data_IF_359505851883
#
_entry.id   IF_359505851883
#
_cell.length_a   1.000
_cell.length_b   1.000
_cell.length_c   1.000
_cell.angle_alpha   90.00
_cell.angle_beta   90.00
_cell.angle_gamma   90.00
#
_symmetry.space_group_name_H-M   'P 1'
#
loop_
_entity.id
_entity.type
_entity.pdbx_description
1 polymer ?
#
# COMPACT_ATOMS: atom_id res chain seq x y z
N UNK A 1 -20.70 11.66 5.62
CA UNK A 1 -21.78 10.63 4.75
C UNK A 1 -21.38 9.40 4.91
N UNK A 2 -22.10 8.55 4.84
CA UNK A 2 -21.63 7.04 4.63
C UNK A 2 -20.86 6.64 3.98
N UNK A 3 -19.61 5.97 4.04
CA UNK A 3 -18.43 5.38 3.07
C UNK A 3 -19.00 4.47 2.25
N UNK A 4 -18.30 3.90 0.89
CA UNK A 4 -18.46 3.52 0.42
C UNK A 4 -19.16 2.16 0.58
N UNK A 5 -17.84 1.24 1.21
CA UNK A 5 -18.46 0.35 1.80
C UNK A 5 -20.26 -0.10 2.26
N UNK A 6 -20.96 1.05 2.46
CA UNK A 6 -22.06 0.90 3.28
C UNK A 6 -23.00 1.29 1.81
N UNK A 7 -22.65 2.19 1.11
CA UNK A 7 -23.18 3.03 0.07
C UNK A 7 -23.03 2.24 -1.42
N UNK A 8 -22.12 1.47 -1.56
CA UNK A 8 -21.72 0.93 -3.20
C UNK A 8 -21.40 2.40 -3.73
N UNK A 9 -21.05 3.43 -3.68
CA UNK A 9 -20.40 4.76 -4.30
C UNK A 9 -19.27 5.26 -3.85
N UNK A 10 -18.26 5.22 -5.31
CA UNK A 10 -17.27 5.80 -5.55
C UNK A 10 -17.19 6.95 -6.03
N UNK A 11 -16.63 7.72 -4.90
CA UNK A 11 -16.12 9.02 -5.70
C UNK A 11 -15.65 9.05 -6.80
N UNK A 12 -15.87 9.98 -8.15
CA UNK A 12 -14.47 10.41 -8.66
C UNK A 12 -14.54 11.58 -8.82
N UNK A 13 -13.06 11.97 -7.77
CA UNK A 13 -12.56 13.40 -7.73
C UNK A 13 -12.29 14.16 -8.67
N UNK A 14 -11.58 13.80 -9.93
CA UNK A 14 -12.04 14.12 -11.71
C UNK A 14 -12.48 15.00 -11.78
N UNK A 15 -13.95 14.06 -11.70
CA UNK A 15 -15.10 14.31 -12.43
C UNK A 15 -16.08 15.40 -11.81
N UNK A 16 -15.99 15.47 -10.30
CA UNK A 16 -15.85 16.26 -9.44
C UNK A 16 -15.70 17.70 -9.89
N UNK A 17 -14.18 17.93 -10.28
CA UNK A 17 -13.64 18.99 -10.69
C UNK A 17 -13.35 19.27 -11.73
N UNK A 18 -14.65 19.02 -12.72
CA UNK A 18 -15.15 18.94 -14.14
C UNK A 18 -13.84 18.53 -15.29
N UNK A 19 -13.22 17.32 -15.05
CA UNK A 19 -12.64 16.56 -15.73
C UNK A 19 -13.42 15.31 -16.93
N UNK A 20 -13.21 15.13 -18.01
CA UNK A 20 -14.22 14.90 -19.13
C UNK A 20 -13.78 13.00 -18.22
N UNK A 21 -15.20 12.39 -18.29
CA UNK A 21 -15.38 10.99 -17.75
C UNK A 21 -14.22 10.39 -19.13
N UNK A 22 -14.60 10.40 -20.13
CA UNK A 22 -13.71 9.23 -20.96
C UNK A 22 -12.23 9.65 -20.96
N UNK A 23 -11.74 10.36 -20.74
CA UNK A 23 -10.52 11.15 -20.45
C UNK A 23 -9.70 10.90 -19.41
N UNK A 24 -10.87 10.94 -18.03
CA UNK A 24 -10.25 9.76 -17.32
C UNK A 24 -9.75 8.67 -17.33
N UNK A 25 -10.89 7.80 -17.79
CA UNK A 25 -10.92 6.69 -18.29
C UNK A 25 -9.77 6.12 -19.40
N UNK A 26 -9.63 6.64 -19.84
CA UNK A 26 -8.23 6.78 -21.22
C UNK A 26 -6.73 6.75 -20.51
N UNK A 27 -6.71 7.58 -19.22
CA UNK A 27 -5.90 8.25 -18.42
C UNK A 27 -5.80 7.04 -17.64
N UNK A 28 -6.43 6.14 -16.66
CA UNK A 28 -6.49 4.77 -16.09
C UNK A 28 -5.96 3.81 -17.10
N UNK A 29 -6.52 3.84 -17.96
CA UNK A 29 -6.01 2.61 -18.97
C UNK A 29 -4.34 2.91 -19.53
N UNK A 30 -4.28 3.98 -20.19
CA UNK A 30 -2.83 4.39 -20.32
C UNK A 30 -1.90 4.14 -19.39
N UNK A 31 -2.28 4.32 -18.13
CA UNK A 31 -1.54 4.23 -16.89
C UNK A 31 -0.83 2.95 -16.99
N UNK A 32 -2.22 1.83 -17.31
CA UNK A 32 -2.09 0.71 -16.68
C UNK A 32 -0.52 -0.01 -18.05
N UNK A 33 -1.54 0.53 -19.12
CA UNK A 33 -0.53 -0.11 -20.58
C UNK A 33 0.72 0.58 -20.11
N UNK A 34 0.99 1.44 -19.55
CA UNK A 34 2.82 2.03 -19.75
C UNK A 34 3.24 1.70 -18.60
N UNK A 35 3.22 0.79 -17.74
CA UNK A 35 3.25 0.02 -16.33
C UNK A 35 3.62 -1.04 -17.03
N UNK A 36 2.45 -1.82 -17.31
CA UNK A 36 2.74 -3.60 -17.90
C UNK A 36 3.32 -3.64 -18.86
N UNK A 37 3.31 -2.68 -20.27
CA UNK A 37 3.68 -2.87 -21.86
C UNK A 37 4.27 -2.09 -22.38
N UNK A 38 4.41 -0.18 -21.66
CA UNK A 38 5.17 0.16 -22.20
C UNK A 38 6.88 -0.08 -22.73
N UNK A 39 7.59 0.83 -23.11
CA UNK A 39 8.95 0.00 -23.64
C UNK A 39 9.45 0.31 -22.21
N UNK A 40 10.93 -0.05 -22.18
CA UNK A 40 12.03 -0.24 -21.25
C UNK A 40 11.83 0.48 -20.16
N UNK A 41 12.18 1.96 -20.96
CA UNK A 41 12.74 3.07 -19.62
C UNK A 41 10.73 3.15 -18.74
N UNK A 42 9.70 2.51 -19.32
CA UNK A 42 8.25 2.90 -18.45
C UNK A 42 7.91 1.72 -18.02
N UNK A 43 7.85 0.45 -18.51
CA UNK A 43 7.06 -0.93 -18.03
C UNK A 43 8.08 -1.08 -16.98
N UNK A 44 8.08 -1.95 -15.88
CA UNK A 44 8.35 -2.64 -15.03
C UNK A 44 7.79 -4.27 -14.59
N UNK A 45 6.76 -4.41 -15.14
CA UNK A 45 5.87 -6.00 -15.29
C UNK A 45 7.03 -6.41 -16.31
N UNK A 46 7.09 -8.09 -16.53
CA UNK A 46 7.94 -8.96 -17.54
C UNK A 46 7.32 -9.91 -17.18
N UNK A 47 6.79 -10.49 -18.12
CA UNK A 47 6.46 -11.96 -18.27
C UNK A 47 7.96 -13.23 -18.31
N UNK A 48 7.50 -14.16 -17.40
CA UNK A 48 8.48 -15.03 -17.57
C UNK A 48 7.80 -16.13 -17.71
N UNK A 49 8.74 -16.99 -18.23
CA UNK A 49 8.48 -18.45 -18.96
C UNK A 49 6.46 -18.05 -19.78
N UNK A 50 6.06 -19.37 -19.67
CA UNK A 50 4.46 -19.38 -20.40
C UNK A 50 3.53 -19.00 -19.45
N UNK A 51 3.54 -18.74 -18.38
CA UNK A 51 2.11 -18.51 -17.58
C UNK A 51 2.72 -17.76 -16.32
N UNK A 52 3.51 -17.27 -16.02
CA UNK A 52 4.00 -16.32 -15.00
C UNK A 52 4.89 -15.02 -15.32
N UNK A 53 4.65 -14.16 -14.71
CA UNK A 53 5.23 -12.49 -14.52
C UNK A 53 5.68 -12.30 -13.23
N UNK A 54 6.57 -10.79 -13.46
CA UNK A 54 6.87 -10.65 -11.94
C UNK A 54 6.98 -8.91 -12.24
N UNK A 55 6.84 -8.26 -11.52
CA UNK A 55 6.87 -6.79 -11.06
C UNK A 55 8.49 -6.39 -10.36
N UNK A 56 9.33 -5.95 -11.47
CA UNK A 56 10.51 -5.37 -11.23
C UNK A 56 10.27 -4.37 -10.15
N UNK A 57 10.89 -4.04 -9.54
CA UNK A 57 12.16 -2.96 -8.78
C UNK A 57 13.25 -2.76 -9.76
N UNK A 58 13.05 -1.64 -9.91
CA UNK A 58 13.73 -1.23 -11.34
C UNK A 58 14.91 -0.46 -10.88
N UNK A 59 14.88 0.14 -9.23
CA UNK A 59 16.37 0.87 -8.76
C UNK A 59 16.51 0.60 -8.03
N UNK A 60 16.39 -1.36 -8.02
CA UNK A 60 16.99 -1.99 -6.96
C UNK A 60 17.37 -3.43 -7.77
N UNK A 61 16.77 -3.33 -9.16
CA UNK A 61 16.92 -4.89 -9.73
C UNK A 61 16.30 -5.84 -9.00
N UNK A 62 15.53 -6.04 -8.05
CA UNK A 62 14.84 -6.65 -7.71
C UNK A 62 13.30 -7.35 -7.85
N UNK A 63 12.92 -8.48 -6.97
CA UNK A 63 11.20 -8.78 -7.00
C UNK A 63 11.13 -9.13 -5.79
N UNK A 64 9.79 -7.65 -5.28
CA UNK A 64 9.60 -7.82 -4.04
C UNK A 64 7.96 -7.60 -3.28
N UNK A 65 7.89 -8.32 -2.56
CA UNK A 65 6.27 -8.86 -2.04
C UNK A 65 5.43 -7.51 -2.14
N UNK A 66 5.88 -6.37 -2.01
CA UNK A 66 5.31 -5.14 -2.14
C UNK A 66 4.82 -4.96 -3.45
N UNK A 67 5.52 -4.93 -4.53
CA UNK A 67 5.04 -4.77 -5.90
C UNK A 67 4.41 -6.28 -6.34
N UNK A 68 4.73 -7.32 -6.43
CA UNK A 68 3.76 -8.45 -6.63
C UNK A 68 2.66 -7.97 -5.97
N UNK A 69 2.75 -7.68 -5.10
CA UNK A 69 1.08 -7.57 -4.34
C UNK A 69 0.28 -6.62 -5.03
N UNK A 70 1.15 -4.99 -4.86
CA UNK A 70 0.25 -4.03 -5.96
C UNK A 70 -0.40 -4.35 -6.90
N UNK A 71 1.20 -4.63 -7.80
CA UNK A 71 0.48 -5.24 -9.43
C UNK A 71 -0.77 -6.22 -9.53
N UNK A 72 -0.91 -7.11 -8.15
CA UNK A 72 -1.98 -8.20 -8.05
C UNK A 72 -3.07 -7.06 -8.07
N UNK A 73 -3.73 -5.92 -6.72
CA UNK A 73 -4.34 -5.59 -6.71
C UNK A 73 -4.84 -4.40 -7.80
N UNK A 74 -3.57 -3.46 -8.88
CA UNK A 74 -4.14 -2.89 -9.31
C UNK A 74 -4.84 -3.89 -10.82
N UNK A 75 -4.15 -5.29 -11.26
CA UNK A 75 -5.04 -6.31 -11.75
C UNK A 75 -6.21 -6.41 -11.61
N UNK A 76 -6.45 -6.63 -10.16
CA UNK A 76 -7.88 -7.41 -9.84
C UNK A 76 -9.16 -5.70 -9.78
N UNK A 77 -8.11 -4.98 -9.59
CA UNK A 77 -9.43 -3.42 -10.04
C UNK A 77 -9.40 -3.39 -11.55
N UNK A 78 -8.69 -3.67 -12.62
CA UNK A 78 -8.98 -3.33 -14.09
C UNK A 78 -9.39 -4.59 -14.54
N UNK A 79 -9.96 -5.17 -13.67
CA UNK A 79 -10.06 -6.84 -14.76
C UNK A 79 -9.19 -7.89 -15.62
N UNK A 80 -7.80 -7.92 -15.06
CA UNK A 80 -6.91 -8.30 -15.57
C UNK A 80 -6.21 -9.62 -15.35
N UNK A 81 -7.21 -10.52 -15.27
CA UNK A 81 -7.21 -11.94 -14.74
C UNK A 81 -5.81 -12.39 -15.49
N UNK A 82 -6.19 -12.19 -16.57
CA UNK A 82 -4.49 -13.21 -16.99
C UNK A 82 -3.37 -13.06 -16.28
N UNK A 83 -2.83 -11.47 -16.44
CA UNK A 83 -1.61 -10.73 -15.08
C UNK A 83 -2.06 -11.07 -13.83
N UNK A 84 -2.56 -10.83 -12.97
CA UNK A 84 -3.16 -11.48 -11.50
C UNK A 84 -2.58 -12.86 -11.73
N UNK A 85 -3.32 -13.86 -12.37
CA UNK A 85 -2.83 -15.10 -12.34
C UNK A 85 -1.58 -15.35 -12.40
N UNK A 86 -0.71 -14.82 -13.36
CA UNK A 86 0.71 -14.81 -14.09
C UNK A 86 1.47 -14.01 -12.57
N UNK A 87 1.42 -13.05 -11.81
CA UNK A 87 2.12 -12.80 -10.95
C UNK A 87 1.77 -13.70 -9.44
N UNK A 88 0.53 -14.16 -9.25
CA UNK A 88 0.14 -15.26 -7.87
C UNK A 88 1.33 -16.29 -8.34
N UNK A 89 1.31 -16.66 -9.45
CA UNK A 89 1.74 -18.13 -9.75
C UNK A 89 3.30 -17.86 -9.63
N UNK A 90 4.05 -16.96 -10.21
CA UNK A 90 5.21 -16.37 -9.94
C UNK A 90 5.80 -16.36 -8.09
N UNK A 91 4.31 -15.99 -6.89
CA UNK A 91 4.78 -15.52 -5.67
C UNK A 91 4.81 -16.60 -5.46
N UNK A 92 3.92 -17.59 -5.24
CA UNK A 92 3.91 -19.27 -5.14
C UNK A 92 5.04 -19.47 -5.75
N UNK A 93 5.66 -19.79 -6.42
CA UNK A 93 7.19 -20.43 -6.71
C UNK A 93 8.06 -19.99 -6.56
N UNK A 94 8.25 -19.12 -6.56
CA UNK A 94 9.72 -18.29 -6.05
C UNK A 94 9.87 -17.61 -4.42
N UNK A 95 8.79 -17.01 -4.25
CA UNK A 95 8.64 -16.49 -2.73
C UNK A 95 8.43 -17.06 -1.75
N UNK A 96 7.13 -18.00 -1.82
CA UNK A 96 6.65 -18.96 -0.96
C UNK A 96 7.88 -19.68 -0.49
N UNK A 97 7.73 -19.60 1.22
CA UNK A 97 8.71 -20.43 1.98
C UNK A 97 7.88 -21.74 2.55
N UNK A 98 8.83 -22.66 2.37
CA UNK A 98 8.07 -24.52 2.56
C UNK A 98 8.89 -24.86 3.75
N UNK A 99 9.59 -24.08 4.30
CA UNK A 99 10.35 -24.37 5.73
C UNK A 99 10.51 -23.33 6.44
N UNK A 100 11.19 -24.12 7.71
CA UNK A 100 11.87 -23.26 8.78
C UNK A 100 10.74 -22.19 9.64
N UNK A 101 11.39 -21.23 10.43
CA UNK A 101 10.55 -20.19 11.34
C UNK A 101 9.74 -19.71 10.67
N UNK A 102 9.85 -19.32 9.69
CA UNK A 102 8.73 -18.34 8.18
C UNK A 102 8.57 -19.08 7.05
N UNK A 103 8.24 -20.63 7.64
CA UNK A 103 7.06 -21.40 6.48
C UNK A 103 5.40 -20.86 6.67
N UNK A 104 5.71 -21.25 5.30
CA UNK A 104 3.88 -20.20 4.87
C UNK A 104 3.86 -18.64 4.85
N UNK A 105 5.14 -18.28 4.92
CA UNK A 105 5.31 -16.76 4.39
C UNK A 105 5.82 -16.60 3.08
N UNK A 106 6.52 -15.22 2.78
CA UNK A 106 6.80 -14.92 1.39
C UNK A 106 8.47 -14.22 2.04
N UNK A 107 9.32 -14.57 1.25
CA UNK A 107 10.53 -14.19 0.85
C UNK A 107 10.56 -12.56 0.62
N UNK A 108 10.25 -11.60 0.92
CA UNK A 108 10.13 -10.13 0.47
C UNK A 108 10.77 -9.71 -0.63
N UNK A 109 11.97 -10.46 -0.69
CA UNK A 109 12.70 -10.23 -2.10
C UNK A 109 13.33 -10.90 -2.94
N UNK A 110 13.06 -11.18 -4.04
CA UNK A 110 14.08 -12.32 -5.01
C UNK A 110 15.02 -11.99 -5.76
N UNK A 111 15.21 -12.17 -6.42
CA UNK A 111 16.19 -12.00 -8.00
C UNK A 111 15.23 -11.86 -9.15
N UNK A 112 15.16 -10.97 -10.24
CA UNK A 112 14.36 -11.63 -11.42
C UNK A 112 14.35 -12.93 -11.95
N UNK A 113 15.51 -13.94 -11.21
CA UNK A 113 15.52 -14.87 -11.98
C UNK A 113 14.47 -16.26 -10.51
N UNK A 114 14.12 -15.56 -9.61
CA UNK A 114 13.33 -16.30 -8.94
C UNK A 114 14.39 -16.63 -7.24
N UNK A 115 15.63 -16.50 -7.12
CA UNK A 115 16.29 -16.46 -6.30
C UNK A 115 16.37 -15.98 -5.41
N UNK A 116 16.10 -16.41 -4.13
CA UNK A 116 15.65 -15.63 -2.78
C UNK A 116 17.03 -14.69 -2.00
N UNK A 117 16.63 -13.09 -1.79
CA UNK A 117 17.17 -12.26 -1.84
C UNK A 117 17.63 -12.03 0.18
N UNK A 118 16.61 -12.72 0.17
CA UNK A 118 15.71 -12.75 1.97
C UNK A 118 15.09 -14.03 2.46
N UNK A 119 15.38 -14.44 3.58
CA UNK A 119 14.55 -15.73 3.82
C UNK A 119 13.57 -15.52 5.08
N UNK A 120 12.97 -14.26 4.79
CA UNK A 120 12.04 -13.65 5.97
C UNK A 120 10.70 -12.80 5.03
N UNK A 121 9.46 -12.66 5.87
CA UNK A 121 9.12 -11.65 4.90
C UNK A 121 8.62 -9.89 5.19
N UNK A 122 7.73 -9.29 4.56
CA UNK A 122 7.79 -8.24 5.06
C UNK A 122 5.89 -7.71 5.23
N UNK A 123 5.56 -7.42 6.38
CA UNK A 123 4.15 -7.20 6.47
C UNK A 123 3.65 -6.79 5.19
N UNK A 124 3.30 -5.93 4.51
CA UNK A 124 2.92 -4.97 3.45
C UNK A 124 2.61 -5.84 2.37
N UNK A 125 3.41 -6.87 1.81
CA UNK A 125 3.19 -7.87 1.25
C UNK A 125 1.82 -8.82 1.20
N UNK A 126 1.88 -9.59 2.56
CA UNK A 126 1.13 -10.42 2.92
C UNK A 126 -0.61 -10.04 3.23
N UNK A 127 -0.48 -8.32 3.45
CA UNK A 127 -1.53 -7.78 3.24
C UNK A 127 -2.36 -7.63 2.35
N UNK A 128 -1.07 -7.14 1.17
CA UNK A 128 -1.78 -6.76 -0.02
C UNK A 128 -2.33 -7.78 -0.87
N UNK A 129 -1.42 -9.08 -0.48
CA UNK A 129 -1.71 -10.64 -0.89
C UNK A 129 -3.15 -11.28 -0.73
N UNK A 130 -3.38 -10.59 0.93
CA UNK A 130 -4.67 -11.34 1.13
C UNK A 130 -6.12 -10.40 0.61
N UNK A 131 -5.85 -9.52 0.55
CA UNK A 131 -6.72 -8.41 -0.10
C UNK A 131 -7.05 -8.33 -1.25
N UNK A 132 -5.98 -8.56 -2.49
CA UNK A 132 -6.22 -8.77 -3.81
C UNK A 132 -7.09 -9.96 -4.24
N UNK A 133 -6.43 -11.12 -3.31
CA UNK A 133 -7.30 -12.20 -3.31
C UNK A 133 -8.17 -12.31 -2.84
N UNK A 134 -8.60 -12.07 -1.84
CA UNK A 134 -10.14 -11.53 -1.24
C UNK A 134 -11.00 -11.50 -2.76
N UNK A 135 -10.17 -9.68 -3.32
CA UNK A 135 -10.94 -9.49 -4.46
C UNK A 135 -11.18 -10.14 -5.75
N UNK A 136 -9.96 -10.82 -5.70
CA UNK A 136 -10.20 -11.89 -7.08
C UNK A 136 -11.07 -12.94 -7.19
N UNK A 137 -11.28 -13.85 -5.73
CA UNK A 137 -12.64 -14.43 -5.02
C UNK A 137 -13.83 -14.17 -5.62
N UNK A 138 -13.84 -12.79 -5.29
CA UNK A 138 -15.62 -11.78 -5.23
C UNK A 138 -15.42 -11.89 -6.71
N UNK A 139 -14.45 -10.77 -7.09
CA UNK A 139 -14.96 -10.90 -9.19
C UNK A 139 -14.43 -11.91 -10.11
N UNK A 140 -14.01 -12.78 -9.58
CA UNK A 140 -13.84 -13.84 -10.69
C UNK A 140 -14.02 -15.36 -10.47
N UNK A 141 -14.48 -15.38 -8.93
CA UNK A 141 -14.70 -16.65 -8.36
C UNK A 141 -13.09 -17.31 -7.94
N UNK A 142 -13.46 -18.49 -7.20
CA UNK A 142 -12.40 -19.44 -6.95
C UNK A 142 -12.15 -20.44 -7.63
N UNK A 143 -10.72 -20.70 -8.03
CA UNK A 143 -10.22 -21.94 -8.83
C UNK A 143 -9.60 -23.04 -7.85
N UNK A 144 -8.94 -24.04 -8.81
CA UNK A 144 -8.13 -24.70 -8.09
C UNK A 144 -6.81 -24.54 -7.91
N UNK A 145 -6.40 -25.40 -6.64
CA UNK A 145 -4.93 -25.20 -6.03
C UNK A 145 -4.58 -24.05 -5.60
N UNK A 146 -3.86 -22.96 -6.13
CA UNK A 146 -3.38 -21.61 -5.73
C UNK A 146 -4.02 -20.62 -6.16
N UNK A 147 -5.29 -20.91 -6.90
CA UNK A 147 -6.47 -19.92 -7.71
C UNK A 147 -7.48 -20.39 -6.96
N UNK A 148 -7.57 -21.10 -5.63
CA UNK A 148 -8.80 -21.26 -5.12
C UNK A 148 -8.29 -20.22 -3.92
N UNK A 149 -8.65 -18.39 -4.33
CA UNK A 149 -7.91 -17.35 -3.96
C UNK A 149 -8.75 -16.85 -2.61
N UNK A 150 -10.17 -17.06 -2.21
CA UNK A 150 -10.33 -17.01 -1.05
C UNK A 150 -9.35 -17.64 0.13
N UNK A 151 -9.28 -19.06 0.07
CA UNK A 151 -8.22 -20.01 1.06
C UNK A 151 -7.09 -19.50 0.76
N UNK A 152 -6.49 -19.14 -0.32
CA UNK A 152 -4.90 -18.64 -0.08
C UNK A 152 -5.32 -17.37 0.88
N UNK A 153 -6.12 -16.42 0.48
CA UNK A 153 -6.10 -15.38 1.23
C UNK A 153 -6.69 -15.82 3.10
N UNK A 154 -7.49 -16.69 3.07
CA UNK A 154 -7.46 -16.57 4.66
C UNK A 154 -5.97 -17.35 5.40
N UNK A 155 -5.67 -18.66 4.46
CA UNK A 155 -4.49 -18.91 4.96
C UNK A 155 -3.38 -18.28 5.26
N UNK A 156 -2.88 -17.54 4.54
CA UNK A 156 -2.14 -15.74 4.61
C UNK A 156 -2.44 -15.12 6.09
N UNK A 157 -3.43 -14.97 6.33
CA UNK A 157 -3.95 -13.98 7.32
C UNK A 157 -4.02 -14.88 8.98
N UNK A 158 -3.86 -16.24 8.60
CA UNK A 158 -3.99 -17.08 9.35
C UNK A 158 -2.53 -17.01 9.78
N UNK A 159 -1.79 -17.13 9.30
CA UNK A 159 -0.52 -17.60 9.35
C UNK A 159 0.06 -15.82 10.43
N UNK A 160 -0.20 -15.17 9.63
CA UNK A 160 -0.05 -13.14 9.96
C UNK A 160 -0.32 -13.29 11.44
N UNK A 161 -1.00 -13.80 11.91
CA UNK A 161 -1.34 -13.65 13.28
C UNK A 161 -1.46 -15.17 14.32
N UNK A 162 -1.26 -16.51 14.16
CA UNK A 162 -0.97 -17.32 15.25
C UNK A 162 0.28 -17.92 14.97
N UNK A 163 1.29 -17.45 14.08
CA UNK A 163 2.49 -17.75 13.83
C UNK A 163 3.02 -17.33 15.79
N UNK A 164 3.98 -18.15 16.58
CA UNK A 164 4.64 -17.95 18.21
C UNK A 164 3.30 -18.84 18.88
N UNK A 165 2.46 -19.38 18.67
CA UNK A 165 1.51 -19.89 19.09
C UNK A 165 1.45 -21.37 20.12
N UNK A 166 1.44 -21.77 20.58
CA UNK A 166 1.60 -23.22 20.90
C UNK A 166 1.61 -23.81 19.91
N UNK A 167 2.89 -24.92 19.24
CA UNK A 167 2.34 -25.20 17.95
C UNK A 167 2.66 -24.62 16.59
N UNK A 168 2.76 -23.40 16.47
CA UNK A 168 3.10 -22.41 15.30
C UNK A 168 4.32 -22.10 15.59
N UNK A 169 5.40 -22.70 14.48
CA UNK A 169 6.98 -22.01 14.89
C UNK A 169 6.89 -20.67 14.33
N UNK A 170 7.71 -19.86 14.63
CA UNK A 170 8.43 -18.14 13.96
C UNK A 170 7.48 -17.16 15.14
N UNK A 171 7.82 -15.89 14.06
CA UNK A 171 7.16 -14.91 14.77
C UNK A 171 6.22 -14.32 14.34
N UNK A 172 5.19 -14.16 14.44
CA UNK A 172 3.44 -12.78 14.01
C UNK A 172 3.91 -11.80 13.17
N UNK A 173 3.23 -11.58 12.59
CA UNK A 173 3.46 -9.89 11.99
C UNK A 173 2.66 -9.06 12.64
N UNK A 174 1.39 -9.49 12.89
CA UNK A 174 0.99 -8.42 14.51
C UNK A 174 1.54 -8.61 15.48
N UNK A 175 1.78 -7.66 16.46
CA UNK A 175 1.97 -7.38 17.98
C UNK A 175 0.67 -8.14 18.80
N UNK A 176 1.04 -9.57 19.39
CA UNK A 176 -0.68 -9.64 19.93
C UNK A 176 -1.10 -9.02 21.22
N UNK A 177 -0.30 -8.30 21.96
CA UNK A 177 -0.67 -7.76 22.84
C UNK A 177 -1.21 -6.09 22.50
N UNK A 178 -1.23 -5.68 21.38
CA UNK A 178 -1.70 -4.34 20.90
C UNK A 178 -2.36 -4.11 19.24
N UNK A 179 -2.26 -5.24 19.00
CA UNK A 179 -2.98 -5.70 17.69
C UNK A 179 -1.99 -4.87 16.39
N UNK A 180 -1.24 -4.65 16.67
CA UNK A 180 -0.38 -3.51 15.49
C UNK A 180 0.59 -4.04 14.65
N UNK A 181 0.61 -3.95 13.36
CA UNK A 181 1.44 -4.34 12.38
C UNK A 181 2.76 -4.37 12.66
N UNK A 182 3.85 -5.31 12.69
CA UNK A 182 5.52 -5.33 12.65
C UNK A 182 5.79 -4.54 11.27
N UNK A 183 6.89 -3.98 11.82
CA UNK A 183 7.84 -3.44 10.40
C UNK A 183 8.36 -4.87 10.07
N UNK A 184 8.85 -5.78 10.71
CA UNK A 184 9.55 -6.78 10.16
C UNK A 184 9.05 -7.85 11.95
N UNK A 185 8.74 -9.60 11.21
CA UNK A 185 8.24 -10.08 12.58
C UNK A 185 9.39 -10.20 13.63
N UNK A 186 10.42 -10.00 13.43
CA UNK A 186 11.46 -9.64 14.71
C UNK A 186 11.37 -8.62 15.44
N UNK A 187 10.85 -7.61 15.06
CA UNK A 187 10.91 -6.37 15.69
C UNK A 187 10.00 -5.89 16.03
N UNK A 188 9.92 -4.86 17.13
CA UNK A 188 9.19 -4.16 18.16
C UNK A 188 8.65 -3.10 18.15
N UNK A 189 8.65 -2.74 16.53
CA UNK A 189 8.45 -1.42 15.76
C UNK A 189 7.65 -1.73 14.87
N UNK A 190 6.84 -0.70 14.46
CA UNK A 190 5.85 -0.46 13.29
C UNK A 190 6.43 0.53 12.06
N UNK A 191 5.65 0.00 10.94
CA UNK A 191 5.57 1.29 9.85
C UNK A 191 4.70 1.87 9.84
N UNK A 192 4.03 3.00 10.10
CA UNK A 192 3.06 3.64 10.01
C UNK A 192 2.18 3.43 8.49
N UNK A 193 2.97 3.44 7.34
CA UNK A 193 2.28 3.16 6.35
C UNK A 193 2.00 1.93 5.51
N UNK A 194 2.32 0.60 6.62
CA UNK A 194 1.74 -0.38 6.54
C UNK A 194 0.23 -0.64 7.64
N UNK A 195 -0.09 0.80 8.09
CA UNK A 195 -1.16 0.30 8.57
C UNK A 195 -2.98 0.68 7.89
N UNK A 196 -3.28 -0.27 7.25
CA UNK A 196 -4.74 -0.38 6.36
C UNK A 196 -5.45 -0.87 7.15
N UNK A 197 -6.33 0.04 8.17
CA UNK A 197 -7.35 -0.37 8.20
C UNK A 197 -8.75 -0.88 7.95
N UNK A 198 -8.83 0.09 6.45
CA UNK A 198 -9.82 -0.28 5.65
C UNK A 198 -9.53 -2.07 4.99
N UNK A 199 -8.64 -2.47 4.76
CA UNK A 199 -8.44 -4.08 5.18
C UNK A 199 -8.81 -4.59 5.98
N UNK A 200 -8.27 -4.39 7.50
CA UNK A 200 -8.92 -4.89 8.67
C UNK A 200 -10.51 -5.11 8.78
N UNK A 201 -10.78 -4.24 8.53
CA UNK A 201 -12.51 -3.86 8.10
C UNK A 201 -12.65 -5.18 7.29
N UNK A 202 -12.36 -5.52 6.31
CA UNK A 202 -12.64 -6.78 5.50
C UNK A 202 -11.98 -7.50 5.68
N UNK A 203 -11.29 -8.08 6.29
CA UNK A 203 -10.69 -9.14 7.16
C UNK A 203 -11.68 -9.84 8.40
N UNK A 204 -11.99 -8.64 8.73
CA UNK A 204 -12.92 -9.36 9.84
C UNK A 204 -14.04 -9.65 9.52
N UNK A 205 -14.46 -9.80 7.95
CA UNK A 205 -15.41 -10.36 7.19
C UNK A 205 -15.28 -11.64 6.39
N UNK A 206 -14.03 -11.03 6.26
CA UNK A 206 -13.35 -12.64 4.94
C UNK A 206 -12.67 -13.51 5.34
N UNK A 207 -11.19 -13.10 6.73
CA UNK A 207 -10.97 -14.40 7.14
C UNK A 207 -11.93 -15.95 7.81
N UNK A 208 -10.96 -16.59 8.04
CA UNK A 208 -11.76 -17.48 8.80
C UNK A 208 -12.12 -16.98 10.24
N UNK A 209 -13.10 -17.62 10.52
CA UNK A 209 -14.54 -17.14 11.76
C UNK A 209 -13.73 -16.60 12.69
N UNK A 210 -12.91 -17.99 13.35
CA UNK A 210 -12.10 -17.51 14.68
C UNK A 210 -11.22 -16.64 14.49
N UNK A 211 -10.70 -16.15 13.53
CA UNK A 211 -9.59 -14.87 13.11
C UNK A 211 -10.54 -13.50 13.51
N UNK A 212 -11.51 -13.79 12.86
CA UNK A 212 -12.39 -11.87 12.62
C UNK A 212 -12.24 -11.05 13.52
N UNK A 213 -12.81 -11.44 14.77
CA UNK A 213 -12.34 -10.06 16.25
C UNK A 213 -11.10 -9.87 16.51
N UNK A 214 -9.86 -10.22 15.85
CA UNK A 214 -9.14 -10.48 15.95
C UNK A 214 -8.80 -9.19 14.66
N UNK A 215 -9.40 -9.16 13.99
CA UNK A 215 -9.14 -8.49 12.43
C UNK A 215 -9.85 -6.85 12.72
N UNK A 216 -11.20 -6.88 13.55
CA UNK A 216 -11.72 -6.11 13.84
C UNK A 216 -11.01 -5.20 15.35
N UNK A 217 -10.33 -5.57 15.79
CA UNK A 217 -9.72 -5.03 17.27
C UNK A 217 -8.36 -5.07 16.23
N UNK A 218 -7.77 -5.16 15.35
CA UNK A 218 -6.99 -4.57 14.69
C UNK A 218 -7.46 -3.23 13.72
N UNK A 219 -8.28 -2.90 13.28
CA UNK A 219 -8.57 -2.14 12.05
C UNK A 219 -9.18 -0.65 13.47
N UNK A 220 -9.53 -0.89 14.55
CA UNK A 220 -9.70 0.01 15.75
C UNK A 220 -8.00 0.51 16.27
N UNK A 221 -7.28 0.00 16.48
CA UNK A 221 -6.15 -0.21 17.02
C UNK A 221 -5.26 0.54 15.84
N UNK A 222 -5.43 0.14 14.36
CA UNK A 222 -4.80 1.02 13.91
C UNK A 222 -4.84 2.21 13.20
N UNK A 223 -6.35 2.89 13.55
CA UNK A 223 -6.89 3.99 13.62
C UNK A 223 -6.49 4.93 14.55
N UNK A 224 -6.22 4.33 15.62
CA UNK A 224 -5.46 4.97 16.82
C UNK A 224 -4.50 5.14 17.08
N UNK A 225 -3.55 4.42 16.38
CA UNK A 225 -2.16 4.57 16.41
C UNK A 225 -2.10 5.45 15.57
N UNK A 226 -2.64 5.99 14.02
CA UNK A 226 -2.10 6.93 13.30
C UNK A 226 -2.37 8.22 13.84
N UNK A 227 -3.63 8.09 14.73
CA UNK A 227 -3.40 9.51 15.50
C UNK A 227 -2.14 9.93 16.04
N UNK A 228 -1.43 8.96 16.85
CA UNK A 228 -0.13 9.32 17.42
C UNK A 228 1.09 9.60 16.19
N UNK A 229 1.44 8.46 15.52
CA UNK A 229 2.13 8.62 14.41
C UNK A 229 2.00 10.07 13.13
N UNK A 230 1.03 10.35 13.29
CA UNK A 230 0.66 11.55 12.36
C UNK A 230 0.90 12.50 12.99
N UNK A 231 1.74 13.54 12.86
CA UNK A 231 2.32 14.67 13.47
C UNK A 231 0.93 15.62 13.32
N UNK A 232 0.30 16.43 14.73
CA UNK A 232 -0.63 16.94 14.79
C UNK A 232 -0.57 18.47 13.51
N UNK A 233 0.60 19.28 13.08
CA UNK A 233 0.63 20.65 12.67
C UNK A 233 0.60 20.18 10.79
N UNK A 234 1.17 19.19 10.70
CA UNK A 234 1.71 19.04 9.40
C UNK A 234 1.11 17.35 8.67
N UNK A 235 0.88 16.74 9.10
CA UNK A 235 0.08 15.38 8.63
C UNK A 235 1.29 14.46 8.49
N UNK A 236 2.56 14.74 8.84
CA UNK A 236 4.15 13.86 8.40
C UNK A 236 3.85 12.98 9.66
N UNK A 237 4.37 11.44 8.69
CA UNK A 237 4.46 10.29 9.72
C UNK A 237 5.79 9.90 9.37
N UNK A 238 6.39 9.42 10.30
CA UNK A 238 8.46 9.04 9.95
C UNK A 238 7.90 7.76 9.28
N UNK A 239 8.89 7.30 8.45
CA UNK A 239 9.42 5.54 8.10
C UNK A 239 8.80 4.85 8.86
N UNK A 240 9.86 4.87 9.55
CA UNK A 240 9.36 4.06 11.10
C UNK A 240 9.08 4.42 12.28
N UNK A 241 7.89 3.83 13.05
CA UNK A 241 7.66 4.63 14.47
C UNK A 241 7.84 3.31 15.58
N UNK A 242 7.87 3.74 16.54
CA UNK A 242 7.67 2.90 18.04
C UNK A 242 5.90 2.77 18.10
N UNK A 243 5.21 1.67 18.44
CA UNK A 243 3.90 1.44 18.89
C UNK A 243 3.39 2.54 19.82
N UNK A 244 3.98 3.84 20.09
CA UNK A 244 3.36 4.60 20.98
C UNK A 244 2.98 6.20 19.72
N UNK A 245 3.48 5.63 18.35
CA UNK A 245 3.58 6.37 17.41
C UNK A 245 4.62 7.78 17.57
N UNK A 246 5.81 7.69 17.91
CA UNK A 246 6.83 8.02 18.20
C UNK A 246 8.28 7.62 16.54
N UNK A 247 8.87 8.43 16.48
CA UNK A 247 9.80 8.59 15.08
C UNK A 247 10.84 7.14 15.78
N UNK A 248 10.70 5.68 14.95
CA UNK A 248 11.85 5.58 15.68
C UNK A 248 13.18 5.68 15.42
N UNK A 249 14.03 5.59 16.62
CA UNK A 249 15.41 6.00 16.35
C UNK A 249 16.22 5.16 16.59
N UNK A 250 16.12 3.96 16.80
CA UNK A 250 17.11 2.30 17.17
C UNK A 250 17.32 1.83 15.67
N UNK A 251 17.78 0.63 15.90
CA UNK A 251 18.47 -0.26 14.42
C UNK A 251 18.86 0.65 13.52
N UNK A 252 19.53 1.51 13.90
CA UNK A 252 20.08 3.09 12.28
C UNK A 252 21.53 1.77 11.86
N UNK A 253 22.36 1.02 12.55
CA UNK A 253 23.21 0.24 12.15
C UNK A 253 22.70 -0.61 11.32
N UNK A 254 21.32 -1.21 11.23
CA UNK A 254 20.69 -2.25 10.29
C UNK A 254 20.03 -1.86 8.79
N UNK A 255 18.94 -0.82 9.34
CA UNK A 255 18.03 0.23 8.47
C UNK A 255 18.41 1.69 7.86
N UNK A 256 19.32 2.04 8.81
CA UNK A 256 19.67 3.41 8.57
C UNK A 256 19.19 4.71 8.84
N UNK A 257 18.38 5.78 8.53
CA UNK A 257 17.88 6.86 8.91
C UNK A 257 16.83 6.60 8.32
N UNK A 258 15.67 6.35 9.31
CA UNK A 258 13.79 6.43 9.25
C UNK A 258 12.77 6.89 10.11
N UNK A 259 13.83 7.92 10.89
CA UNK A 259 12.91 8.71 11.65
C UNK A 259 12.83 10.35 10.79
N UNK A 260 12.59 10.23 9.93
CA UNK A 260 12.04 11.44 9.11
C UNK A 260 10.61 11.10 8.20
N UNK A 261 10.21 11.68 7.24
CA UNK A 261 9.14 11.73 6.50
C UNK A 261 9.76 11.50 5.23
N UNK A 262 9.74 9.91 4.79
CA UNK A 262 10.35 9.50 3.59
C UNK A 262 10.25 8.24 3.03
N UNK A 263 10.29 7.86 1.61
CA UNK A 263 9.81 7.01 1.15
C UNK A 263 8.64 5.86 1.21
N UNK A 264 8.58 4.75 2.39
CA UNK A 264 7.67 4.26 2.76
C UNK A 264 6.50 5.35 3.58
N UNK A 265 7.04 6.15 4.43
CA UNK A 265 5.92 7.32 5.33
C UNK A 265 4.69 7.63 4.18
N UNK A 266 5.06 8.12 2.83
CA UNK A 266 4.28 8.62 1.75
C UNK A 266 2.98 7.83 1.88
N UNK A 267 2.93 6.40 1.76
CA UNK A 267 2.00 5.46 1.70
C UNK A 267 0.48 6.05 2.91
N UNK A 268 1.54 6.53 4.22
CA UNK A 268 0.37 6.60 5.59
C UNK A 268 -0.94 7.47 4.62
N UNK A 269 -0.55 8.54 4.24
CA UNK A 269 -1.70 9.37 3.84
C UNK A 269 -2.96 8.94 2.68
N UNK A 270 -2.17 8.14 1.77
CA UNK A 270 -3.12 7.10 1.10
C UNK A 270 -3.81 6.21 1.94
N UNK A 271 -3.66 5.74 2.43
CA UNK A 271 -4.15 4.57 3.84
C UNK A 271 -5.17 5.17 4.40
N UNK A 272 -4.83 6.33 4.57
CA UNK A 272 -5.80 7.53 5.72
C UNK A 272 -7.37 7.52 4.36
N UNK A 273 -6.61 8.47 3.84
CA UNK A 273 -7.54 8.73 2.44
C UNK A 273 -8.71 7.33 2.03
N UNK A 274 -7.92 6.11 1.57
CA UNK A 274 -8.89 5.06 1.31
C UNK A 274 -9.67 4.91 2.57
N UNK A 275 -9.26 4.52 3.94
CA UNK A 275 -10.31 4.31 5.04
C UNK A 275 -11.07 5.13 5.03
N UNK A 276 -10.85 6.71 4.48
CA UNK A 276 -12.18 7.60 5.23
C UNK A 276 -13.20 7.02 3.83
N UNK A 277 -12.57 7.19 2.30
CA UNK A 277 -13.50 6.69 1.32
C UNK A 277 -14.40 5.76 1.68
N UNK A 278 -13.76 4.49 1.89
CA UNK A 278 -14.34 3.17 1.89
C UNK A 278 -15.27 3.29 3.11
N UNK A 279 -14.67 3.55 4.33
CA UNK A 279 -15.77 3.13 5.84
C UNK A 279 -16.25 4.75 6.72
N UNK A 280 -15.60 5.74 6.06
CA UNK A 280 -16.25 7.36 6.96
C UNK A 280 -16.24 6.90 8.70
N UNK A 281 -15.18 6.12 8.46
CA UNK A 281 -15.06 5.75 10.58
C UNK A 281 -14.57 6.75 11.39
N UNK A 282 -13.79 7.38 11.08
CA UNK A 282 -12.84 8.50 12.01
C UNK A 282 -12.67 9.85 11.14
N UNK A 283 -13.50 11.18 11.74
CA UNK A 283 -13.35 12.07 11.23
C UNK A 283 -12.12 13.29 11.35
N UNK A 284 -10.94 12.57 12.05
CA UNK A 284 -9.25 12.72 11.97
C UNK A 284 -9.12 12.79 10.70
N UNK A 285 -9.18 11.94 9.80
CA UNK A 285 -8.77 11.47 8.68
C UNK A 285 -8.90 12.78 8.04
N UNK A 286 -10.06 13.33 8.07
CA UNK A 286 -10.13 14.95 7.27
C UNK A 286 -9.17 15.74 7.65
N UNK A 287 -9.52 15.84 8.87
CA UNK A 287 -8.40 16.89 9.07
C UNK A 287 -6.50 16.67 8.64
N UNK A 288 -5.96 15.43 8.84
CA UNK A 288 -4.94 14.93 8.99
C UNK A 288 -4.35 15.23 7.59
N UNK A 289 -5.59 15.16 6.56
CA UNK A 289 -5.37 15.07 5.20
C UNK A 289 -5.25 16.44 4.81
N UNK A 290 -6.11 17.43 5.45
CA UNK A 290 -5.91 18.89 5.12
C UNK A 290 -4.89 19.17 5.52
N UNK A 291 -4.05 18.90 6.86
CA UNK A 291 -2.99 19.43 6.97
C UNK A 291 -1.28 19.34 5.94
N UNK A 292 -1.41 18.28 5.66
CA UNK A 292 -0.92 17.28 4.79
C UNK A 292 -0.54 18.62 3.54
N UNK A 293 -1.85 18.60 3.07
CA UNK A 293 -1.84 19.47 1.68
C UNK A 293 -1.74 20.47 2.39
N UNK A 294 -2.08 21.43 3.19
CA UNK A 294 -1.82 22.58 3.69
C UNK A 294 -0.05 22.82 3.66
N UNK A 295 0.69 21.54 4.33
CA UNK A 295 1.91 21.98 4.51
C UNK A 295 2.57 21.95 3.22
N UNK A 296 1.92 21.17 2.41
CA UNK A 296 2.75 21.24 0.52
C UNK A 296 2.32 22.46 -0.16
N UNK A 297 1.12 22.86 0.17
CA UNK A 297 0.66 23.15 -0.59
C UNK A 297 1.05 25.28 -0.04
N UNK A 298 1.03 25.49 1.29
CA UNK A 298 1.19 26.89 1.86
C UNK A 298 3.08 27.04 2.33
N UNK A 299 2.81 25.82 3.12
CA UNK A 299 4.21 26.23 4.11
C UNK A 299 5.88 25.46 3.15
N UNK A 300 5.33 24.36 2.40
CA UNK A 300 6.51 24.15 1.17
C UNK A 300 5.97 23.80 0.24
N UNK A 301 5.79 24.91 -1.05
CA UNK A 301 4.67 25.07 -1.99
C UNK A 301 6.12 25.12 -3.23
N UNK A 302 7.31 25.52 -2.83
CA UNK A 302 8.06 25.46 -3.65
C UNK A 302 9.31 24.13 -3.88
N UNK A 303 9.11 23.54 -2.99
CA UNK A 303 9.79 22.28 -2.33
C UNK A 303 9.54 21.14 -1.81
N UNK A 304 8.75 20.49 -2.88
CA UNK A 304 7.30 19.63 -3.01
C UNK A 304 8.48 18.47 -2.92
N UNK A 305 9.59 18.31 -3.59
CA UNK A 305 10.72 17.52 -3.31
C UNK A 305 11.96 17.03 -2.77
N UNK A 306 11.49 18.22 -1.09
CA UNK A 306 12.37 18.42 -0.24
C UNK A 306 11.63 16.88 0.87
N UNK A 307 13.03 16.87 1.63
CA UNK A 307 12.45 15.69 2.83
C UNK A 307 12.70 16.41 3.82
N UNK A 308 11.69 15.67 4.76
CA UNK A 308 11.42 16.30 6.40
C UNK A 308 11.51 15.96 7.80
N UNK A 309 11.21 16.12 8.60
CA UNK A 309 11.29 15.81 10.11
C UNK A 309 9.62 15.69 10.05
N UNK A 310 9.09 14.99 10.56
CA UNK A 310 7.70 14.93 10.90
C UNK A 310 7.17 16.72 11.33
N UNK A 311 7.78 16.90 12.27
CA UNK A 311 7.60 18.10 12.32
C UNK A 311 7.39 19.38 11.54
N UNK A 312 7.96 18.73 10.08
CA UNK A 312 8.39 19.98 8.93
C UNK A 312 9.60 20.70 8.94
N UNK A 313 10.43 20.60 9.81
CA UNK A 313 11.79 20.87 10.16
C UNK A 313 12.40 19.71 8.48
N UNK A 314 13.27 21.04 7.37
CA UNK A 314 13.59 20.71 6.23
C UNK A 314 15.13 19.94 6.44
N UNK A 315 15.61 18.97 5.94
CA UNK A 315 16.51 18.44 5.88
C UNK A 315 17.60 18.62 4.15
N UNK A 316 18.60 18.92 4.14
CA UNK A 316 19.49 19.42 3.06
C UNK A 316 19.96 17.82 2.42
N UNK A 317 18.47 17.25 2.21
CA UNK A 317 18.13 16.54 0.92
C UNK A 317 16.94 16.08 -0.07
N UNK A 318 16.97 15.75 -1.11
CA UNK A 318 15.75 15.55 -2.02
C UNK A 318 15.28 14.05 -1.66
N UNK A 319 13.72 14.22 -2.08
CA UNK A 319 13.24 12.86 -2.01
C UNK A 319 13.61 12.22 -3.51
N UNK A 320 13.64 10.72 -3.22
CA UNK A 320 14.04 9.92 -4.13
C UNK A 320 13.17 9.59 -4.95
N UNK A 321 11.35 9.79 -3.91
CA UNK A 321 10.07 9.49 -4.99
C UNK A 321 9.11 10.75 -5.14
N UNK A 322 9.96 11.68 -5.80
CA UNK A 322 9.36 13.12 -6.07
C UNK A 322 7.32 13.11 -6.48
N UNK A 323 7.16 11.94 -7.30
CA UNK A 323 5.67 11.76 -8.28
C UNK A 323 4.91 10.94 -7.14
N UNK A 324 5.42 10.05 -6.40
CA UNK A 324 4.84 9.34 -5.71
C UNK A 324 4.39 10.54 -4.36
N UNK A 325 4.99 11.56 -3.94
CA UNK A 325 4.69 12.77 -3.13
C UNK A 325 3.52 13.14 -3.54
N UNK A 326 3.40 13.87 -5.20
CA UNK A 326 2.59 14.64 -5.90
C UNK A 326 1.53 13.40 -5.78
N UNK A 327 1.43 12.16 -6.01
CA UNK A 327 0.49 11.20 -6.14
C UNK A 327 -0.69 10.98 -4.68
N UNK A 328 0.28 10.71 -3.65
CA UNK A 328 -0.41 10.86 -2.43
C UNK A 328 -0.83 11.84 -1.70
N UNK A 329 -0.68 12.98 -2.05
CA UNK A 329 -0.85 14.29 -1.87
C UNK A 329 -2.63 14.80 -2.61
N UNK A 330 -2.73 14.04 -4.12
CA UNK A 330 -3.54 14.44 -4.69
C UNK A 330 -4.75 13.02 -3.95
N UNK A 331 -4.01 11.89 -3.38
CA UNK A 331 -5.35 10.72 -3.04
C UNK A 331 -5.81 11.05 -2.06
N UNK A 332 -4.98 12.00 -1.10
CA UNK A 332 -5.31 12.71 0.54
C UNK A 332 -6.94 13.59 0.11
N UNK A 333 -7.08 14.21 -1.23
CA UNK A 333 -8.41 14.42 -1.64
C UNK A 333 -9.49 13.92 -1.46
N UNK A 334 -9.22 12.43 -1.23
CA UNK A 334 -11.00 11.72 -0.78
C UNK A 334 -11.05 11.83 0.18
N UNK A 335 -10.45 12.08 1.68
CA UNK A 335 -10.78 12.52 2.92
C UNK A 335 -10.51 14.47 3.06
N UNK A 336 -9.88 15.15 2.58
CA UNK A 336 -9.64 16.33 2.68
C UNK A 336 -10.82 17.02 1.26
N UNK A 337 -11.47 17.96 2.52
CA UNK A 337 -12.05 19.09 0.87
C UNK A 337 -11.90 20.58 1.20
N UNK A 338 -10.83 20.69 1.36
CA UNK A 338 -10.62 21.73 1.97
C UNK A 338 -10.05 22.45 0.93
N UNK A 339 -9.53 23.75 1.19
CA UNK A 339 -8.83 24.93 0.23
C UNK A 339 -7.80 24.47 -0.79
N UNK A 340 -7.54 23.12 -0.64
CA UNK A 340 -6.05 22.91 -1.33
C UNK A 340 -6.22 21.44 -1.79
N UNK A 341 -7.76 20.71 -1.97
CA UNK A 341 -7.63 19.11 -2.90
C UNK A 341 -7.78 19.36 -3.97
N UNK A 342 -8.02 20.50 -4.81
CA UNK A 342 -8.38 20.77 -5.87
C UNK A 342 -6.77 21.26 -6.20
N UNK A 343 -6.13 21.72 -5.66
CA UNK A 343 -4.70 22.08 -6.18
C UNK A 343 -3.65 21.05 -6.38
N UNK A 344 -3.90 20.08 -5.20
CA UNK A 344 -3.29 19.41 -5.24
C UNK A 344 -3.91 18.31 -6.56
N UNK A 345 -4.82 18.09 -6.94
CA UNK A 345 -5.29 16.84 -7.70
C UNK A 345 -5.26 17.48 -8.98
N UNK A 346 -5.02 19.11 -9.16
CA UNK A 346 -4.59 19.72 -10.73
C UNK A 346 -2.91 18.93 -10.58
N UNK A 347 -2.55 19.34 -9.65
CA UNK A 347 -1.07 19.57 -9.90
C UNK A 347 -0.89 17.62 -10.11
N UNK A 348 -1.17 16.50 -9.57
CA UNK A 348 -0.82 15.10 -9.83
C UNK A 348 -1.63 14.59 -11.38
N UNK A 349 -2.94 15.79 -11.53
CA UNK A 349 -3.47 15.37 -13.01
C UNK A 349 -2.32 15.90 -14.54
N UNK A 350 -1.45 16.92 -13.95
CA UNK A 350 0.07 17.52 -14.66
C UNK A 350 0.93 16.97 -14.79
N UNK A 351 0.90 15.76 -13.49
CA UNK A 351 2.10 15.33 -13.39
C UNK A 351 2.20 13.95 -14.37
N UNK A 352 3.28 13.77 -15.32
CA UNK A 352 3.86 12.74 -15.63
C UNK A 352 4.15 11.33 -14.94
N UNK A 353 3.81 10.12 -15.43
CA UNK A 353 4.93 9.16 -14.83
C UNK A 353 6.06 9.15 -15.22
N UNK A 354 6.91 8.86 -14.18
CA UNK A 354 8.33 8.56 -13.97
C UNK A 354 8.54 7.41 -15.00
N UNK A 355 9.93 8.18 -15.92
CA UNK A 355 10.55 7.21 -16.15
C UNK A 355 11.45 6.70 -15.88
N UNK A 356 12.60 5.63 -16.36
CA UNK A 356 14.20 5.37 -15.91
C UNK A 356 13.86 4.70 -14.57
N UNK A 357 15.37 4.34 -13.76
CA UNK A 357 15.76 3.28 -12.79
C UNK A 357 14.71 3.77 -11.48
N UNK A 358 14.25 5.07 -11.85
CA UNK A 358 13.51 5.43 -10.44
C UNK A 358 12.36 4.77 -10.08
N UNK A 359 11.39 4.56 -11.48
CA UNK A 359 10.07 4.48 -11.89
C UNK A 359 9.03 3.52 -11.11
N UNK A 360 9.26 2.51 -10.44
CA UNK A 360 8.54 1.61 -10.20
C UNK A 360 7.78 1.80 -8.84
N UNK A 361 8.51 2.48 -7.87
CA UNK A 361 7.84 3.27 -6.32
C UNK A 361 6.74 4.25 -6.71
N UNK A 362 7.60 5.59 -7.19
CA UNK A 362 6.51 6.48 -7.73
C UNK A 362 5.32 6.15 -8.76
N UNK A 363 5.45 5.03 -10.12
CA UNK A 363 4.40 4.88 -11.16
C UNK A 363 2.89 3.72 -9.72
N UNK A 364 4.04 2.98 -8.82
CA UNK A 364 2.96 2.39 -8.55
C UNK A 364 1.98 3.48 -7.20
N UNK A 365 2.68 4.18 -6.85
CA UNK A 365 1.52 4.97 -5.93
C UNK A 365 1.01 6.00 -6.68
N UNK A 366 1.27 6.49 -7.80
CA UNK A 366 0.60 7.23 -9.03
C UNK A 366 -0.81 6.43 -9.59
N UNK A 367 -0.20 5.05 -9.75
CA UNK A 367 -1.62 4.16 -10.38
C UNK A 367 -2.63 4.24 -9.79
N UNK A 368 -2.56 3.78 -7.96
CA UNK A 368 -2.95 4.02 -6.50
C UNK A 368 -4.11 5.19 -6.94
N UNK A 369 -3.57 6.44 -6.68
CA UNK A 369 -3.75 7.62 -6.99
C UNK A 369 -4.86 7.46 -8.25
N UNK A 370 -4.69 7.05 -8.80
CA UNK A 370 -5.56 7.41 -10.66
C UNK A 370 -6.70 6.23 -10.51
N UNK A 371 -6.24 5.20 -9.77
CA UNK A 371 -7.61 4.34 -9.50
C UNK A 371 -8.57 5.22 -8.42
N UNK A 372 -8.29 5.51 -7.32
CA UNK A 372 -8.39 6.01 -5.92
C UNK A 372 -9.55 7.20 -6.82
N UNK A 373 -9.34 8.24 -7.06
CA UNK A 373 -9.37 9.59 -7.13
C UNK A 373 -10.41 9.19 -8.67
N UNK A 374 -10.07 8.18 -10.01
CA UNK A 374 -11.26 7.76 -10.49
C UNK A 374 -12.73 7.21 -10.22
N UNK A 375 -12.87 6.92 -8.59
CA UNK A 375 -13.64 6.20 -8.72
C UNK A 375 -13.25 4.41 -9.20
N UNK A 376 -12.43 4.19 -9.25
CA UNK A 376 -12.00 2.69 -9.79
C UNK A 376 -11.41 1.60 -8.95
N UNK A 377 -11.23 2.24 -7.67
CA UNK A 377 -10.24 1.95 -6.31
C UNK A 377 -11.92 1.16 -5.80
N UNK A 378 -11.80 -0.09 -5.99
CA UNK A 378 -13.36 -0.46 -5.04
C UNK A 378 -13.11 -1.84 -4.36
N UNK A 379 -14.43 -1.94 -3.77
CA UNK A 379 -14.14 -3.31 -2.57
C UNK A 379 -15.54 -4.33 -3.86
N UNK A 380 -14.55 -5.51 -4.07
CA UNK A 380 -15.82 -6.68 -4.17
C UNK A 380 -15.81 -7.90 -3.57
#
# INVERSE_FOLDING_TARGET
>A
MAGAYKTGKYRNIFKEYGYPEEEIQKRVEDTFNTIFYGNDDERFYHEAGDDMGYMEDTGNHDVRTEGMSYGMMVCVQLDKKAEFDRLWKWVRTYMYIEDGPAKNYFAWSCQTNGKRNAEGPAPDGEEYFAMALFFASKRWGDGDGIFCYSKEAQNILRECVHKGEPGHSGEPMWEPSNKLIKFVTNMDFSDPSYHLPHFYELFAQRAYEEDREFWKEAAAASRAYLHSACHEKTGLSAEYADYDGKPHTGHKEIFGRHDWYYSNAYRTIANIAMDHLWFDADPWQIKTAERLQKFYCEDQKDNWDGVFLIDGTPLDEKALHPVAIIAVNAEASLAADGKYAKQCVEKFWNTPLRTGDRRYYDNFLYMFAMLALSGNYRIY
#
